data_IF_408523420509
#
_entry.id   IF_408523420509
#
_cell.length_a   1.000
_cell.length_b   1.000
_cell.length_c   1.000
_cell.angle_alpha   90.00
_cell.angle_beta   90.00
_cell.angle_gamma   90.00
#
_symmetry.space_group_name_H-M   'P 1'
#
loop_
_entity.id
_entity.type
_entity.pdbx_description
1 polymer ?
#
# COMPACT_ATOMS: atom_id res chain seq x y z
N UNK A 1 69.80 -11.16 2.44
CA UNK A 1 68.18 -11.57 2.62
C UNK A 1 67.74 -11.90 0.93
N UNK A 2 67.21 -12.48 0.55
CA UNK A 2 66.57 -12.57 -0.44
C UNK A 2 65.22 -12.15 -0.89
N UNK A 3 65.25 -10.58 -1.07
CA UNK A 3 64.00 -10.32 -1.69
C UNK A 3 62.85 -11.01 -2.08
N UNK A 4 62.19 -11.60 -1.25
CA UNK A 4 61.09 -12.53 -2.75
C UNK A 4 59.70 -11.70 -2.32
N UNK A 5 59.94 -10.90 -3.20
CA UNK A 5 58.26 -10.08 -4.28
C UNK A 5 57.65 -10.94 -4.81
N UNK A 6 56.94 -11.51 -4.27
CA UNK A 6 55.75 -12.49 -4.68
C UNK A 6 54.89 -11.65 -5.69
N UNK A 7 54.94 -11.37 -6.75
CA UNK A 7 54.24 -10.13 -7.71
C UNK A 7 51.93 -10.64 -6.96
N UNK A 8 51.62 -9.53 -6.35
CA UNK A 8 50.75 -9.61 -5.86
C UNK A 8 49.55 -10.27 -6.82
N UNK A 9 48.63 -10.87 -7.33
CA UNK A 9 47.97 -11.25 -8.04
C UNK A 9 47.10 -10.00 -8.44
N UNK A 10 47.24 -9.89 -9.69
CA UNK A 10 46.41 -9.05 -10.64
C UNK A 10 44.69 -8.55 -9.99
N UNK A 11 44.62 -7.57 -9.82
CA UNK A 11 42.42 -7.82 -9.42
C UNK A 11 42.03 -7.96 -10.93
N UNK A 12 40.61 -8.93 -10.73
CA UNK A 12 39.92 -9.29 -11.31
C UNK A 12 39.47 -7.58 -12.55
N UNK A 13 38.56 -6.66 -11.58
CA UNK A 13 38.36 -5.68 -12.05
C UNK A 13 39.02 -4.29 -11.31
N UNK A 14 38.64 -3.24 -11.58
CA UNK A 14 39.45 -1.70 -11.63
C UNK A 14 38.00 -0.99 -10.76
N UNK A 15 36.58 -1.16 -12.12
CA UNK A 15 35.60 -0.35 -12.30
C UNK A 15 34.44 -1.46 -13.07
N UNK A 16 33.30 -0.99 -12.92
CA UNK A 16 32.21 -1.81 -12.97
C UNK A 16 32.49 -1.88 -14.53
N UNK A 17 32.52 -1.42 -15.19
CA UNK A 17 32.87 -1.20 -16.49
C UNK A 17 33.57 -2.37 -17.17
N UNK A 18 34.55 -2.91 -16.11
CA UNK A 18 35.53 -4.14 -16.70
C UNK A 18 35.08 -5.20 -16.19
N UNK A 19 33.84 -5.39 -15.83
CA UNK A 19 32.79 -6.41 -15.48
C UNK A 19 31.87 -6.72 -16.68
N UNK A 20 31.88 -7.96 -16.52
CA UNK A 20 30.58 -8.48 -17.46
C UNK A 20 28.95 -7.75 -17.86
N UNK A 21 28.27 -7.50 -18.09
CA UNK A 21 26.86 -7.02 -18.12
C UNK A 21 26.51 -7.56 -16.84
N UNK A 22 25.78 -6.31 -15.85
CA UNK A 22 24.82 -6.89 -14.71
C UNK A 22 25.91 -7.35 -13.55
N UNK A 23 27.47 -7.39 -13.82
CA UNK A 23 28.22 -7.31 -12.61
C UNK A 23 29.01 -6.36 -12.38
N UNK A 24 29.05 -6.19 -11.19
CA UNK A 24 29.99 -4.99 -10.11
C UNK A 24 31.58 -5.11 -9.72
N UNK A 25 32.08 -4.02 -9.60
CA UNK A 25 33.30 -4.46 -9.06
C UNK A 25 33.52 -4.25 -7.82
N UNK A 26 33.45 -5.74 -7.26
CA UNK A 26 33.29 -5.35 -5.79
C UNK A 26 34.76 -6.50 -4.85
N UNK A 27 34.96 -5.19 -4.26
CA UNK A 27 36.73 -5.41 -3.45
C UNK A 27 37.64 -6.28 -4.58
N UNK A 28 37.63 -5.01 -5.79
CA UNK A 28 38.65 -6.30 -6.78
C UNK A 28 38.05 -7.11 -7.64
N UNK A 29 36.77 -8.08 -7.44
CA UNK A 29 36.55 -8.86 -8.16
C UNK A 29 34.84 -8.92 -8.62
N UNK A 30 34.49 -9.30 -9.62
CA UNK A 30 33.44 -9.07 -10.46
C UNK A 30 32.34 -9.94 -9.81
N UNK A 31 31.20 -9.36 -8.96
CA UNK A 31 30.13 -9.97 -8.39
C UNK A 31 28.87 -9.46 -8.67
N UNK A 32 27.75 -10.22 -8.35
CA UNK A 32 26.61 -9.81 -9.06
C UNK A 32 26.27 -8.90 -7.32
N UNK A 33 26.16 -7.99 -7.06
CA UNK A 33 25.41 -7.15 -6.10
C UNK A 33 24.25 -7.55 -5.26
N UNK A 34 23.54 -8.38 -6.17
CA UNK A 34 22.20 -9.37 -5.66
C UNK A 34 22.66 -9.99 -4.74
N UNK A 35 23.41 -10.40 -5.01
CA UNK A 35 23.98 -12.01 -3.91
C UNK A 35 24.64 -11.76 -2.97
N UNK A 36 24.69 -10.37 -2.44
CA UNK A 36 25.30 -9.51 -1.54
C UNK A 36 24.28 -9.05 -0.09
N UNK A 37 24.38 -9.48 1.00
CA UNK A 37 23.55 -8.94 2.02
C UNK A 37 23.73 -8.01 1.87
N UNK A 38 22.39 -7.18 2.68
CA UNK A 38 22.06 -5.96 3.04
C UNK A 38 21.82 -5.00 1.62
N UNK A 39 21.97 -5.73 0.34
CA UNK A 39 21.57 -4.95 -0.89
C UNK A 39 20.39 -4.42 -0.57
N UNK A 40 19.47 -5.04 -1.01
CA UNK A 40 18.15 -5.54 -0.66
C UNK A 40 16.90 -5.82 0.44
N UNK A 41 15.76 -5.96 0.82
CA UNK A 41 15.04 -6.55 1.67
C UNK A 41 14.46 -7.63 1.36
N UNK A 42 14.77 -8.94 2.29
CA UNK A 42 14.51 -10.15 1.72
C UNK A 42 12.94 -10.56 0.73
N UNK A 43 11.98 -9.51 0.67
CA UNK A 43 10.87 -9.49 0.19
C UNK A 43 10.65 -8.88 -1.14
N UNK A 44 11.75 -8.55 -1.42
CA UNK A 44 11.87 -7.36 -3.04
C UNK A 44 12.92 -7.82 -3.65
N UNK A 45 12.47 -7.89 -5.12
CA UNK A 45 12.90 -8.66 -6.39
C UNK A 45 13.52 -7.53 -6.24
N UNK A 46 15.22 -8.47 -6.54
CA UNK A 46 16.42 -7.53 -6.85
C UNK A 46 16.98 -7.86 -8.75
N UNK A 47 17.60 -6.82 -8.79
CA UNK A 47 17.92 -6.50 -10.52
C UNK A 47 18.78 -5.80 -10.76
N UNK A 48 19.93 -5.77 -11.53
CA UNK A 48 20.97 -5.46 -11.96
C UNK A 48 20.88 -4.58 -13.29
N UNK A 49 20.86 -3.59 -13.06
CA UNK A 49 20.95 -2.69 -14.04
C UNK A 49 22.23 -2.56 -15.16
N UNK A 50 22.13 -2.80 -16.91
CA UNK A 50 23.47 -2.18 -17.16
C UNK A 50 23.61 -0.96 -17.12
N UNK A 51 23.86 0.05 -16.38
CA UNK A 51 23.98 1.03 -16.36
C UNK A 51 25.79 1.09 -15.96
N UNK A 52 26.39 2.00 -16.54
CA UNK A 52 28.20 2.39 -15.86
C UNK A 52 28.07 3.79 -15.68
N UNK A 53 29.59 3.91 -15.59
CA UNK A 53 30.61 3.33 -14.54
C UNK A 53 30.45 2.58 -13.34
N UNK A 54 29.19 3.15 -12.69
CA UNK A 54 28.58 1.90 -11.85
C UNK A 54 27.46 1.11 -12.31
N UNK A 55 27.26 0.65 -11.91
CA UNK A 55 26.05 -0.71 -11.81
C UNK A 55 25.31 -0.38 -10.94
N UNK A 56 23.87 -0.04 -11.45
CA UNK A 56 22.56 0.38 -10.65
C UNK A 56 21.89 -1.04 -10.17
N UNK A 57 21.77 -0.99 -8.90
CA UNK A 57 20.69 -2.32 -8.20
C UNK A 57 19.64 -1.44 -8.37
N UNK A 58 18.39 -2.29 -8.51
CA UNK A 58 16.92 -2.12 -8.45
C UNK A 58 16.30 -2.97 -7.64
N UNK A 59 15.70 -2.67 -6.13
CA UNK A 59 15.14 -3.49 -5.52
C UNK A 59 13.77 -3.11 -5.60
N UNK A 60 12.82 -3.91 -6.58
CA UNK A 60 11.15 -3.30 -6.10
C UNK A 60 10.25 -4.68 -5.62
N UNK A 61 9.11 -4.08 -5.08
CA UNK A 61 8.08 -5.16 -4.19
C UNK A 61 7.57 -5.46 -5.24
N UNK A 62 7.13 -6.71 -5.21
CA UNK A 62 6.48 -7.77 -6.09
C UNK A 62 5.11 -7.63 -6.36
N UNK A 63 4.44 -7.70 -7.49
CA UNK A 63 2.70 -7.34 -7.39
C UNK A 63 2.03 -7.10 -6.17
N UNK A 64 1.45 -6.24 -6.72
CA UNK A 64 0.43 -5.76 -5.45
C UNK A 64 0.60 -5.58 -3.86
N UNK A 65 2.24 -5.27 -3.96
CA UNK A 65 2.89 -4.74 -2.43
C UNK A 65 3.57 -3.40 -3.18
N UNK A 66 3.74 -2.55 -2.22
CA UNK A 66 4.47 -1.69 -1.87
C UNK A 66 5.34 -1.59 -0.33
N UNK A 67 6.30 -0.21 -0.60
CA UNK A 67 7.42 -0.53 0.64
C UNK A 67 7.17 0.30 1.81
N UNK A 68 7.01 -0.40 2.65
CA UNK A 68 6.79 0.19 3.84
C UNK A 68 7.90 1.32 4.31
N UNK A 69 7.57 1.98 5.43
CA UNK A 69 8.60 2.95 6.32
C UNK A 69 9.75 2.20 6.87
N UNK A 70 9.67 1.07 7.11
CA UNK A 70 11.20 -0.08 7.43
C UNK A 70 11.61 -0.93 6.25
N UNK A 71 11.07 -0.35 5.29
CA UNK A 71 12.07 -0.88 3.45
C UNK A 71 11.41 -2.47 3.64
N UNK A 72 10.72 -2.67 3.68
CA UNK A 72 9.86 -4.51 4.08
C UNK A 72 8.68 -3.81 2.88
N UNK A 73 8.32 -4.80 2.16
CA UNK A 73 7.11 -4.90 1.14
C UNK A 73 6.29 -5.07 2.09
N UNK A 74 4.85 -4.42 1.88
CA UNK A 74 3.25 -4.62 2.43
C UNK A 74 2.60 -4.65 1.14
N UNK A 75 1.42 -5.52 1.47
CA UNK A 75 0.18 -5.54 0.43
C UNK A 75 -0.16 -4.08 0.54
N UNK A 76 -0.63 -3.57 -1.24
CA UNK A 76 -1.46 -2.67 -1.70
C UNK A 76 -2.83 -3.27 -0.84
N UNK A 77 -3.68 -3.03 -0.25
CA UNK A 77 -5.09 -3.16 0.65
C UNK A 77 -5.57 -2.07 -0.58
N UNK A 78 -6.05 -2.14 -1.74
CA UNK A 78 -6.76 -1.64 -2.20
C UNK A 78 -8.30 -1.91 -1.36
N UNK A 79 -8.74 -1.48 -0.46
CA UNK A 79 -9.98 -2.15 -0.06
C UNK A 79 -11.31 -2.60 -1.33
N UNK A 80 -11.55 -3.33 -1.47
CA UNK A 80 -12.43 -3.69 -2.27
C UNK A 80 -13.26 -2.37 -2.06
N UNK A 81 -13.55 -1.57 -2.97
CA UNK A 81 -14.63 -0.63 -3.11
C UNK A 81 -15.74 -1.01 -4.05
N UNK A 82 -16.64 -1.50 -2.80
CA UNK A 82 -17.84 -2.33 -2.89
C UNK A 82 -18.68 -1.00 -3.75
N UNK A 83 -18.81 0.35 -3.07
CA UNK A 83 -19.35 1.64 -3.90
C UNK A 83 -18.71 2.65 -4.17
N UNK A 84 -18.42 3.31 -5.43
CA UNK A 84 -18.71 4.52 -5.47
C UNK A 84 -20.04 5.67 -5.07
N UNK A 85 -21.06 5.18 -5.83
CA UNK A 85 -22.17 6.08 -5.76
C UNK A 85 -23.27 5.71 -4.79
N UNK A 86 -24.08 5.79 -4.37
CA UNK A 86 -25.52 5.33 -3.85
C UNK A 86 -25.97 4.25 -4.04
N UNK A 87 -26.50 5.02 -5.62
CA UNK A 87 -27.06 3.63 -6.50
C UNK A 87 -26.19 2.19 -7.02
N UNK A 88 -25.56 2.20 -6.28
CA UNK A 88 -24.29 0.79 -6.36
C UNK A 88 -24.70 0.22 -4.82
N UNK A 89 -25.71 0.67 -4.39
CA UNK A 89 -26.02 -0.15 -2.89
C UNK A 89 -27.10 -0.72 -2.94
N UNK A 90 -28.28 -1.35 -2.01
CA UNK A 90 -29.04 -1.45 -2.22
C UNK A 90 -29.95 -0.21 -1.75
N UNK A 91 -31.15 -0.09 -1.94
CA UNK A 91 -32.10 1.18 -1.95
C UNK A 91 -32.14 1.43 -0.41
N UNK A 92 -31.49 0.44 0.46
CA UNK A 92 -31.54 0.62 2.03
C UNK A 92 -29.77 1.39 2.53
N UNK A 93 -29.12 1.14 1.96
CA UNK A 93 -28.13 1.39 2.15
C UNK A 93 -27.25 2.85 1.23
N UNK A 94 -26.03 3.73 1.42
CA UNK A 94 -25.52 4.03 0.74
C UNK A 94 -24.40 4.10 1.02
N UNK A 95 -23.67 4.85 -0.23
CA UNK A 95 -21.98 4.61 -0.67
C UNK A 95 -21.61 5.58 0.50
N UNK A 96 -20.79 5.17 1.96
CA UNK A 96 -19.72 6.18 2.52
C UNK A 96 -18.55 5.40 2.35
N UNK A 97 -17.58 5.97 2.09
CA UNK A 97 -16.11 5.65 1.92
C UNK A 97 -15.57 4.26 1.12
N UNK A 98 -16.84 3.83 0.06
CA UNK A 98 -16.22 2.63 -0.63
C UNK A 98 -17.10 1.71 -0.18
N UNK A 99 -17.66 1.94 1.00
CA UNK A 99 -18.75 0.68 1.59
C UNK A 99 -20.39 1.16 1.34
N UNK A 100 -20.61 0.06 1.25
CA UNK A 100 -22.37 -0.01 1.09
C UNK A 100 -22.62 -0.40 2.76
N UNK A 101 -23.22 0.82 3.35
CA UNK A 101 -24.13 1.14 5.01
C UNK A 101 -25.50 1.23 4.98
N UNK A 102 -26.18 0.93 6.01
CA UNK A 102 -27.25 1.30 5.92
C UNK A 102 -27.32 3.01 6.22
N UNK A 103 -28.16 3.35 5.37
CA UNK A 103 -28.84 4.76 5.58
C UNK A 103 -28.75 5.91 6.89
N UNK A 104 -29.97 4.57 7.58
CA UNK A 104 -30.27 5.13 9.10
C UNK A 104 -29.03 4.97 10.01
N UNK A 105 -27.86 4.03 9.68
CA UNK A 105 -26.96 4.18 10.91
C UNK A 105 -25.81 5.21 10.37
N UNK A 106 -25.62 5.74 8.99
CA UNK A 106 -24.79 6.95 8.76
C UNK A 106 -25.08 8.14 9.00
N UNK A 107 -26.37 8.22 8.88
CA UNK A 107 -27.54 9.54 9.41
C UNK A 107 -28.58 9.03 10.24
N UNK A 108 -28.11 9.41 11.32
CA UNK A 108 -29.01 8.91 12.52
C UNK A 108 -30.47 9.84 13.09
N UNK A 109 -31.90 9.73 12.92
CA UNK A 109 -32.84 10.53 13.57
C UNK A 109 -32.22 10.49 14.85
N UNK A 110 -33.40 12.03 15.10
CA UNK A 110 -33.11 12.46 16.41
C UNK A 110 -34.01 11.88 17.86
N UNK A 111 -33.48 12.07 18.98
CA UNK A 111 -34.12 11.97 20.01
C UNK A 111 -35.44 10.78 20.21
N UNK A 112 -35.79 9.90 20.29
CA UNK A 112 -36.96 9.20 20.42
C UNK A 112 -37.84 8.89 18.94
N UNK A 113 -37.01 9.41 17.78
CA UNK A 113 -37.29 9.38 16.84
C UNK A 113 -37.03 8.01 15.67
N UNK A 114 -38.17 7.44 15.39
CA UNK A 114 -38.30 6.29 14.61
C UNK A 114 -37.67 6.52 12.95
N UNK A 115 -36.51 5.86 12.79
CA UNK A 115 -35.87 5.94 11.37
C UNK A 115 -35.88 4.85 10.36
N UNK A 116 -36.45 4.99 9.11
CA UNK A 116 -36.43 4.19 7.79
C UNK A 116 -35.46 5.10 7.04
N UNK A 117 -34.65 3.31 6.32
CA UNK A 117 -33.58 3.91 5.13
C UNK A 117 -34.50 3.36 4.16
N UNK A 118 -34.54 4.54 3.36
CA UNK A 118 -35.06 4.21 1.88
C UNK A 118 -34.48 5.39 0.71
N UNK A 119 -34.62 4.80 -0.18
CA UNK A 119 -33.89 5.45 -1.10
C UNK A 119 -32.54 6.10 -1.27
N UNK A 120 -31.91 5.45 -0.77
CA UNK A 120 -29.97 5.65 -0.15
C UNK A 120 -30.39 6.69 0.81
N UNK A 121 -31.39 7.56 2.29
CA UNK A 121 -31.66 8.56 2.71
C UNK A 121 -31.84 8.03 3.85
N UNK A 122 -31.98 8.44 5.32
CA UNK A 122 -32.44 8.28 6.65
C UNK A 122 -34.20 8.87 6.26
N UNK A 123 -35.32 7.98 6.67
CA UNK A 123 -36.10 8.92 6.64
C UNK A 123 -36.47 8.96 8.41
N UNK A 124 -37.14 10.20 8.74
CA UNK A 124 -37.12 9.94 9.92
C UNK A 124 -38.17 10.75 10.66
N UNK A 125 -39.32 10.27 11.36
CA UNK A 125 -40.54 10.22 11.52
C UNK A 125 -40.80 10.31 13.08
N UNK A 126 -41.59 11.29 14.26
CA UNK A 126 -42.26 11.37 15.36
C UNK A 126 -43.11 9.69 15.39
N UNK A 127 -42.72 8.50 16.29
CA UNK A 127 -43.74 7.48 16.01
C UNK A 127 -45.23 8.02 16.93
N UNK A 128 -45.82 7.27 17.10
CA UNK A 128 -47.77 8.02 17.20
C UNK A 128 -47.50 7.99 18.65
N UNK A 129 -48.36 8.96 19.10
CA UNK A 129 -48.12 9.82 20.93
C UNK A 129 -46.91 10.69 20.23
N UNK A 130 -46.02 10.98 19.81
CA UNK A 130 -45.12 12.11 20.10
C UNK A 130 -44.99 12.88 18.83
N UNK A 131 -44.21 13.93 19.21
CA UNK A 131 -44.64 15.63 18.85
C UNK A 131 -43.36 16.10 18.76
N UNK A 132 -42.86 16.92 17.27
CA UNK A 132 -41.77 17.74 17.12
C UNK A 132 -41.25 17.43 16.22
N UNK A 133 -39.62 18.05 16.17
CA UNK A 133 -38.79 17.79 14.59
C UNK A 133 -38.05 16.17 15.24
N UNK A 134 -38.65 15.07 13.81
CA UNK A 134 -37.98 13.91 14.03
C UNK A 134 -35.94 14.02 13.58
N UNK A 135 -35.58 15.03 13.47
CA UNK A 135 -34.02 15.26 13.51
C UNK A 135 -33.38 15.67 14.29
N UNK A 136 -33.68 16.30 15.32
CA UNK A 136 -33.15 16.98 16.35
C UNK A 136 -34.25 16.01 17.70
N UNK A 137 -35.53 16.08 17.99
CA UNK A 137 -36.18 14.94 19.13
C UNK A 137 -37.62 14.98 19.17
N UNK A 138 -38.17 13.96 19.17
CA UNK A 138 -39.64 13.28 19.45
C UNK A 138 -39.92 14.28 21.21
N UNK A 139 -41.20 14.58 21.49
CA UNK A 139 -41.45 14.69 22.77
C UNK A 139 -43.09 13.82 23.10
N UNK A 140 -43.00 13.07 23.82
CA UNK A 140 -44.67 12.40 24.17
C UNK A 140 -45.66 13.83 24.64
N UNK A 141 -46.52 14.18 23.90
CA UNK A 141 -47.66 14.57 24.01
C UNK A 141 -48.72 14.28 25.08
#
# INVERSE_FOLDING_TARGET
>A
CTDYRTPLPSPECQTDADCPSKMACIKKKCQNPCSLPAVCSPDQECSVLDSLPLRTVMCVCPSDTIASTDGHCMPIVAGEVECRVDSDCRDTDRCARGSCKEACRIDPCGLNAQCASKIHQSICTCPSGYVGNPHIECTFE
#
